data_IF_679683019187
#
_entry.id   IF_679683019187
#
_cell.length_a   1.000
_cell.length_b   1.000
_cell.length_c   1.000
_cell.angle_alpha   90.00
_cell.angle_beta   90.00
_cell.angle_gamma   90.00
#
_symmetry.space_group_name_H-M   'P 1'
#
loop_
_entity.id
_entity.type
_entity.pdbx_description
1 polymer ?
#
# COMPACT_ATOMS: atom_id res chain seq x y z
N UNK A 1 -6.12 8.22 -6.11
CA UNK A 1 -4.57 7.27 -6.52
C UNK A 1 -3.89 6.82 -5.95
N UNK A 2 -3.33 5.24 -5.72
CA UNK A 2 -2.10 4.96 -4.81
C UNK A 2 -1.19 6.19 -4.29
N UNK A 3 -0.63 7.00 -5.31
CA UNK A 3 0.37 7.71 -4.35
C UNK A 3 -0.66 8.64 -3.26
N UNK A 4 -2.05 9.40 -3.77
CA UNK A 4 -2.35 10.24 -2.98
C UNK A 4 -2.64 9.77 -1.43
N UNK A 5 -3.55 8.26 -1.34
CA UNK A 5 -3.27 7.15 -0.03
C UNK A 5 -1.91 7.02 0.88
N UNK A 6 -0.83 6.95 0.22
CA UNK A 6 0.54 7.08 0.83
C UNK A 6 0.77 8.64 1.22
N UNK A 7 0.60 9.42 0.07
CA UNK A 7 0.47 10.79 0.75
C UNK A 7 -0.19 11.03 2.46
N UNK A 8 -1.29 10.97 2.32
CA UNK A 8 -1.89 10.97 3.49
C UNK A 8 -1.50 9.87 4.70
N UNK A 9 -1.20 8.74 4.60
CA UNK A 9 -0.35 8.15 5.33
C UNK A 9 1.16 8.38 5.96
N UNK A 10 1.99 9.02 4.99
CA UNK A 10 3.32 9.94 5.56
C UNK A 10 2.84 11.00 5.87
N UNK A 11 1.74 11.62 6.30
CA UNK A 11 1.36 12.64 7.03
C UNK A 11 0.70 12.32 8.52
N UNK A 12 0.26 11.39 8.75
CA UNK A 12 -0.08 10.18 9.90
C UNK A 12 1.09 9.84 10.19
N UNK A 13 2.09 9.19 9.69
CA UNK A 13 3.20 8.43 10.29
C UNK A 13 4.44 8.86 9.52
N UNK A 14 5.02 10.38 10.17
CA UNK A 14 6.21 10.68 10.06
C UNK A 14 7.78 9.95 9.79
N UNK A 15 7.54 9.19 10.98
CA UNK A 15 8.95 8.41 11.02
C UNK A 15 8.96 7.39 10.17
N UNK A 16 7.60 7.02 9.52
CA UNK A 16 7.58 5.80 8.16
C UNK A 16 7.91 6.83 6.68
N UNK A 17 7.58 7.74 6.36
CA UNK A 17 7.48 8.69 5.58
C UNK A 17 8.81 8.11 4.11
N UNK A 18 9.85 7.77 4.38
CA UNK A 18 10.52 7.15 3.44
C UNK A 18 10.62 5.67 3.09
N UNK A 19 10.43 5.72 3.79
CA UNK A 19 9.53 3.77 3.66
C UNK A 19 8.32 3.77 2.81
N UNK A 20 7.45 4.77 3.11
CA UNK A 20 6.11 4.87 2.78
C UNK A 20 6.26 5.40 0.99
N UNK A 21 7.24 6.70 0.76
CA UNK A 21 7.66 6.82 -0.38
C UNK A 21 8.36 5.70 -1.18
N UNK A 22 9.40 5.36 -0.87
CA UNK A 22 10.14 4.12 -1.49
C UNK A 22 9.03 2.78 -1.83
N UNK A 23 8.34 2.33 -1.13
CA UNK A 23 7.41 1.50 -1.52
C UNK A 23 6.17 2.04 -2.56
N UNK A 24 5.61 3.12 -2.55
CA UNK A 24 5.06 4.04 -3.13
C UNK A 24 5.21 3.55 -5.00
N UNK A 25 6.49 4.23 -4.77
CA UNK A 25 7.65 3.91 -5.86
C UNK A 25 7.93 2.86 -6.65
N UNK A 26 8.04 2.06 -5.56
CA UNK A 26 8.48 0.62 -6.25
C UNK A 26 7.29 0.24 -6.45
N UNK A 27 5.74 0.53 -6.30
CA UNK A 27 4.75 -0.03 -6.48
C UNK A 27 3.94 0.82 -8.02
N UNK A 28 4.13 1.24 -7.69
CA UNK A 28 3.82 2.36 -9.23
C UNK A 28 4.90 1.96 -10.87
N UNK A 29 5.90 1.64 -9.63
CA UNK A 29 6.73 1.02 -11.24
C UNK A 29 7.17 -0.78 -11.63
N UNK A 30 5.51 -1.18 -10.74
CA UNK A 30 5.02 -2.84 -10.89
C UNK A 30 3.97 -2.44 -12.14
N UNK A 31 3.56 -1.12 -12.32
CA UNK A 31 2.19 -0.72 -12.81
C UNK A 31 0.99 -0.88 -12.17
N UNK A 32 1.18 -0.70 -10.33
CA UNK A 32 -0.35 -0.57 -9.65
C UNK A 32 0.06 1.26 -9.00
N UNK A 33 -1.39 1.54 -9.27
CA UNK A 33 -1.30 2.64 -9.54
C UNK A 33 -2.46 3.22 -8.35
N UNK A 34 -3.48 2.31 -8.75
CA UNK A 34 -4.85 2.32 -7.47
C UNK A 34 -5.27 1.44 -6.32
N UNK A 35 -5.56 2.10 -5.43
CA UNK A 35 -5.82 1.42 -3.98
C UNK A 35 -6.44 0.18 -4.09
N UNK A 36 -7.69 -0.16 -5.17
CA UNK A 36 -7.80 -1.25 -5.19
C UNK A 36 -7.07 -2.65 -5.95
N UNK A 37 -5.78 -1.91 -7.01
CA UNK A 37 -5.46 -3.28 -7.21
C UNK A 37 -4.02 -3.15 -6.45
N UNK A 38 -3.60 -2.61 -5.59
CA UNK A 38 -2.71 -2.94 -4.66
C UNK A 38 -3.35 -3.95 -3.46
N UNK A 39 -4.82 -3.23 -3.05
CA UNK A 39 -5.19 -4.23 -2.17
C UNK A 39 -5.48 -5.41 -2.74
N UNK A 40 -6.29 -5.86 -4.20
CA UNK A 40 -6.29 -6.86 -4.48
C UNK A 40 -4.85 -7.98 -4.59
N UNK A 41 -4.09 -7.28 -5.31
CA UNK A 41 -2.70 -7.98 -5.27
C UNK A 41 -2.13 -8.27 -3.90
N UNK A 42 -2.65 -7.60 -3.16
CA UNK A 42 -2.26 -8.02 -1.37
C UNK A 42 -3.23 -9.11 -1.12
N UNK A 43 -4.37 -9.48 -1.52
CA UNK A 43 -5.06 -10.32 -0.85
C UNK A 43 -4.69 -11.50 -1.46
N UNK A 44 -4.54 -11.50 -3.14
CA UNK A 44 -4.76 -13.08 -3.90
C UNK A 44 -3.73 -13.01 -4.43
N UNK A 45 -2.37 -12.44 -4.28
CA UNK A 45 -1.22 -12.38 -5.32
C UNK A 45 0.45 -11.43 -4.35
N UNK A 46 0.19 -12.20 -2.96
CA UNK A 46 1.20 -11.42 -1.69
C UNK A 46 2.75 -11.93 -2.06
N UNK A 47 2.76 -13.11 -2.76
CA UNK A 47 3.92 -13.39 -3.22
C UNK A 47 4.55 -12.56 -4.32
N UNK A 48 3.93 -11.85 -4.84
CA UNK A 48 4.51 -10.93 -6.32
C UNK A 48 4.69 -9.87 -5.57
N UNK A 49 4.14 -8.90 -4.41
CA UNK A 49 4.51 -8.03 -3.88
C UNK A 49 6.07 -8.20 -3.58
N UNK A 50 6.10 -9.49 -2.56
CA UNK A 50 7.64 -9.62 -2.37
C UNK A 50 8.87 -9.80 -3.60
N UNK A 51 8.10 -10.23 -4.52
CA UNK A 51 8.84 -10.46 -6.01
C UNK A 51 9.72 -8.97 -6.49
N UNK A 52 9.19 -7.61 -6.26
CA UNK A 52 9.35 -6.35 -6.56
C UNK A 52 10.13 -6.12 -5.75
N UNK A 53 11.04 -5.50 -6.51
CA UNK A 53 12.79 -4.70 -6.29
C UNK A 53 12.39 -3.45 -5.25
N UNK A 54 13.17 -3.77 -3.66
CA UNK A 54 12.79 -2.78 -3.15
C UNK A 54 11.23 -2.99 -1.88
N UNK A 55 10.80 -3.60 -2.29
CA UNK A 55 9.46 -4.35 -1.36
C UNK A 55 9.91 -5.84 -0.58
N UNK A 56 10.44 -5.02 0.77
CA UNK A 56 10.37 -6.66 1.65
C UNK A 56 9.54 -6.83 3.00
N UNK A 57 9.68 -8.36 3.57
CA UNK A 57 8.56 -7.87 4.62
C UNK A 57 7.75 -6.94 5.03
N UNK A 58 8.70 -5.80 5.69
CA UNK A 58 8.22 -4.83 6.52
C UNK A 58 7.39 -4.22 5.14
N UNK A 59 8.02 -3.53 4.33
CA UNK A 59 7.09 -3.23 3.25
C UNK A 59 6.24 -4.05 3.30
N UNK A 60 5.73 -5.19 3.30
CA UNK A 60 4.63 -5.85 2.89
C UNK A 60 3.83 -5.85 4.09
N UNK A 61 4.18 -5.61 5.62
CA UNK A 61 3.61 -5.46 6.39
C UNK A 61 2.70 -4.07 6.50
N UNK A 62 3.81 -2.93 5.91
CA UNK A 62 3.06 -1.77 6.13
C UNK A 62 1.78 -1.67 4.92
N UNK A 63 1.68 -2.23 3.76
CA UNK A 63 1.03 -2.65 2.70
C UNK A 63 0.10 -2.98 3.25
N UNK A 64 0.21 -4.24 4.13
CA UNK A 64 -1.14 -4.71 4.68
C UNK A 64 -2.09 -3.86 5.77
N UNK A 65 -1.02 -2.98 6.77
CA UNK A 65 -1.85 -1.77 7.73
C UNK A 65 -2.54 -0.78 6.54
N UNK A 66 -2.49 -0.72 5.67
CA UNK A 66 -2.81 -0.17 4.61
C UNK A 66 -4.45 -0.67 3.88
N UNK A 67 -3.90 -1.80 3.51
CA UNK A 67 -4.73 -2.38 2.68
C UNK A 67 -6.28 -2.64 3.61
N UNK A 68 -5.97 -2.73 5.48
CA UNK A 68 -7.08 -2.74 5.98
C UNK A 68 -7.72 -1.29 6.59
N UNK A 69 -6.47 -0.36 6.92
CA UNK A 69 -7.47 0.84 6.88
C UNK A 69 -8.54 1.01 5.73
N UNK A 70 -8.02 0.72 4.03
CA UNK A 70 -8.73 0.62 3.10
C UNK A 70 -10.00 0.09 2.79
N UNK A 71 -9.66 -1.38 3.75
CA UNK A 71 -10.88 -2.49 3.91
C UNK A 71 -11.87 -2.06 4.99
N UNK A 72 -11.95 -1.11 5.60
CA UNK A 72 -12.38 -0.42 6.89
C UNK A 72 -13.26 0.72 6.10
N UNK A 73 -12.39 1.64 5.23
CA UNK A 73 -13.07 2.71 4.60
C UNK A 73 -14.09 2.19 3.82
N UNK A 74 -13.59 1.38 2.56
CA UNK A 74 -14.35 0.65 1.56
C UNK A 74 -16.13 -0.19 2.48
N UNK A 75 -15.50 -1.27 3.62
CA UNK A 75 -16.54 -1.91 4.55
C UNK A 75 -17.70 -0.74 5.29
N UNK A 76 -17.05 0.42 5.35
CA UNK A 76 -17.74 1.53 6.54
C UNK A 76 -18.57 2.28 5.18
N UNK A 77 -18.84 2.07 4.03
CA UNK A 77 -19.87 2.39 3.17
C UNK A 77 -21.49 1.30 3.19
N UNK A 78 -21.54 0.99 4.66
CA UNK A 78 -22.60 0.62 5.30
C UNK A 78 -22.91 0.76 6.71
N UNK A 79 -22.83 2.08 7.21
CA UNK A 79 -23.29 3.16 8.48
C UNK A 79 -23.89 4.41 7.55
#
# INVERSE_FOLDING_TARGET
MVKEYFISYEQKYPEQRSELRRISLALRRNGIETMPELYQMYRYNRKQLLQIRSIGEKSVQLIGKLCSVYEMEISGLGA
#
